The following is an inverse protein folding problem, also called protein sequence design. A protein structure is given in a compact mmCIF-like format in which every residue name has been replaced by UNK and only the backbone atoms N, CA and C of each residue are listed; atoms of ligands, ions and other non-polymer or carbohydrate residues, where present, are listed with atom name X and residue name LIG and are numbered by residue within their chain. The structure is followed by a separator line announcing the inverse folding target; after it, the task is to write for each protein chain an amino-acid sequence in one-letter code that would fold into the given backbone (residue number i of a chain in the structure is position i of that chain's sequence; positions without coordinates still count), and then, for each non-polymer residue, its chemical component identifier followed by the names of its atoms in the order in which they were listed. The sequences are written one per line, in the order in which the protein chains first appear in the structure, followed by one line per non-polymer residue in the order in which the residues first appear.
data_IF_275684928044
#
_entry.id   IF_275684928044
#
_cell.length_a   1.000
_cell.length_b   1.000
_cell.length_c   1.000
_cell.angle_alpha   90.00
_cell.angle_beta   90.00
_cell.angle_gamma   90.00
#
_symmetry.space_group_name_H-M   'P 1'
#
loop_
_entity.id
_entity.type
_entity.pdbx_description
1 polymer ?
#
# COMPACT_ATOMS: atom_id res chain seq x y z
N UNK A 1 -5.32 -4.55 19.60
CA UNK A 1 -5.29 -3.59 18.49
C UNK A 1 -4.56 -2.66 17.76
N UNK A 2 -4.15 -3.12 16.63
CA UNK A 2 -2.77 -2.72 15.84
C UNK A 2 -3.11 -0.83 15.10
N UNK A 3 -2.44 -0.02 14.74
CA UNK A 3 -2.55 1.07 14.21
C UNK A 3 -2.98 0.67 12.86
N UNK A 4 -2.95 -0.65 11.94
CA UNK A 4 -3.06 -0.85 10.90
C UNK A 4 -4.56 -1.17 10.77
N UNK A 5 -5.11 -1.51 11.94
CA UNK A 5 -7.04 -2.12 11.92
C UNK A 5 -7.59 -0.13 11.74
N UNK A 6 -6.67 0.59 12.02
CA UNK A 6 -7.65 2.26 12.15
C UNK A 6 -7.38 2.67 10.79
N UNK A 7 -6.30 2.00 9.74
CA UNK A 7 -6.56 2.85 8.30
C UNK A 7 -7.76 2.60 7.73
N UNK A 8 -8.15 3.84 6.98
CA UNK A 8 -9.64 4.37 6.09
C UNK A 8 -9.32 3.21 5.17
N UNK A 9 -8.38 3.51 3.98
CA UNK A 9 -8.49 3.09 2.65
C UNK A 9 -7.11 2.12 2.61
N UNK A 10 -6.03 3.02 2.70
CA UNK A 10 -4.94 2.57 2.34
C UNK A 10 -3.48 3.23 2.50
N UNK A 11 -2.23 2.67 2.73
CA UNK A 11 -0.74 3.44 3.12
C UNK A 11 -0.12 3.45 1.96
N UNK A 12 0.34 5.24 1.89
CA UNK A 12 1.22 5.04 0.94
C UNK A 12 2.59 5.28 1.63
N UNK A 13 3.53 4.63 0.45
CA UNK A 13 5.00 4.50 0.80
C UNK A 13 5.69 4.90 0.11
N UNK A 14 6.49 5.81 -0.23
CA UNK A 14 7.61 7.05 -0.94
C UNK A 14 9.22 5.72 -0.37
N UNK A 15 9.72 5.85 -0.86
CA UNK A 15 11.31 5.41 -1.15
C UNK A 15 12.21 5.58 -2.40
N UNK A 16 13.37 4.75 -1.87
CA UNK A 16 14.02 5.04 -3.34
C UNK A 16 14.77 3.46 -3.88
N UNK A 17 14.72 2.95 -4.73
CA UNK A 17 15.15 1.15 -5.03
C UNK A 17 16.17 1.36 -5.91
N UNK A 18 17.24 0.91 -5.22
CA UNK A 18 18.37 0.66 -6.41
C UNK A 18 18.28 -0.40 -7.59
N UNK A 19 17.96 0.08 -8.35
CA UNK A 19 18.05 -0.56 -9.58
C UNK A 19 18.34 -0.11 -11.43
N UNK A 20 18.66 -1.22 -12.33
CA UNK A 20 19.26 -0.53 -13.55
C UNK A 20 17.83 -0.42 -14.59
N UNK A 21 16.78 -0.44 -14.10
CA UNK A 21 15.53 0.10 -14.85
C UNK A 21 14.21 -0.02 -14.21
N UNK A 22 13.29 0.80 -14.92
CA UNK A 22 12.00 1.58 -14.16
C UNK A 22 11.26 -0.14 -13.77
N UNK A 23 11.31 -0.91 -14.80
CA UNK A 23 10.24 -2.06 -14.54
C UNK A 23 11.07 -3.15 -13.20
N UNK A 24 12.48 -3.16 -13.29
CA UNK A 24 13.24 -3.47 -12.14
C UNK A 24 12.33 -2.82 -10.85
N UNK A 25 12.67 -2.00 -10.86
CA UNK A 25 12.25 -0.88 -9.87
C UNK A 25 10.77 -1.15 -9.44
N UNK A 26 10.22 -1.02 -9.97
CA UNK A 26 8.40 -1.51 -10.01
C UNK A 26 8.18 -3.22 -9.07
N UNK A 27 8.94 -3.59 -10.08
CA UNK A 27 8.47 -5.53 -9.42
C UNK A 27 9.60 -5.38 -8.24
N UNK A 28 10.66 -4.77 -7.65
CA UNK A 28 10.97 -4.50 -6.16
C UNK A 28 10.16 -3.45 -5.32
N UNK A 29 9.40 -2.74 -5.63
CA UNK A 29 8.13 -1.90 -5.33
C UNK A 29 7.58 -2.68 -4.89
N UNK A 30 7.04 -3.30 -5.66
CA UNK A 30 5.56 -4.46 -5.63
C UNK A 30 5.96 -5.53 -4.17
N UNK A 31 7.01 -6.06 -4.88
CA UNK A 31 7.29 -7.12 -3.32
C UNK A 31 7.70 -7.02 -1.84
N UNK A 32 8.26 -5.53 -1.93
CA UNK A 32 8.36 -4.82 -1.10
C UNK A 32 6.98 -4.98 0.18
N UNK A 33 6.34 -3.98 -0.80
CA UNK A 33 4.80 -3.84 -0.49
C UNK A 33 4.11 -5.66 -0.16
N UNK A 34 4.56 -6.36 -0.64
CA UNK A 34 3.98 -8.28 -0.22
C UNK A 34 4.82 -8.29 0.83
N UNK A 35 5.79 -7.71 0.93
CA UNK A 35 6.78 -8.28 2.47
C UNK A 35 6.68 -7.42 3.31
N UNK A 36 6.01 -6.21 3.52
CA UNK A 36 5.42 -5.58 4.56
C UNK A 36 3.93 -5.96 4.95
N UNK A 37 3.05 -7.01 4.64
CA UNK A 37 2.00 -7.20 4.51
C UNK A 37 1.04 -6.76 3.83
N UNK A 38 1.54 -6.52 2.46
CA UNK A 38 0.06 -5.53 1.54
C UNK A 38 -0.20 -6.92 0.49
N UNK A 39 -1.55 -7.00 0.94
CA UNK A 39 -1.90 -8.04 -0.03
C UNK A 39 -2.53 -7.71 -1.89
N UNK A 40 -2.17 -6.15 -1.88
CA UNK A 40 -3.11 -5.58 -2.45
C UNK A 40 -1.89 -4.29 -2.69
N UNK A 41 -1.57 -3.45 -3.92
CA UNK A 41 -0.66 -2.90 -3.89
C UNK A 41 -0.52 -1.74 -5.35
N UNK A 42 -0.56 -0.61 -5.54
CA UNK A 42 -0.52 -0.25 -7.10
C UNK A 42 1.12 1.01 -6.87
N UNK A 43 1.69 0.98 -7.69
CA UNK A 43 3.06 1.57 -8.21
C UNK A 43 2.35 2.99 -8.88
N UNK A 44 1.66 4.07 -7.67
CA UNK A 44 1.37 5.55 -8.40
C UNK A 44 2.20 6.54 -8.58
N UNK A 45 3.63 6.25 -8.78
CA UNK A 45 4.88 7.08 -9.25
C UNK A 45 6.11 6.50 -9.12
N UNK A 46 6.79 6.71 -10.51
CA UNK A 46 8.00 5.56 -10.61
C UNK A 46 9.06 5.80 -11.53
N UNK A 47 10.08 6.62 -11.01
CA UNK A 47 11.25 7.80 -11.93
C UNK A 47 12.26 7.33 -11.88
N UNK A 48 13.37 7.10 -13.20
CA UNK A 48 14.54 6.49 -12.51
C UNK A 48 15.19 8.37 -12.51
N UNK A 49 16.50 7.96 -11.42
CA UNK A 49 17.23 9.13 -11.04
C UNK A 49 18.49 8.57 -10.55
N UNK A 50 20.11 8.95 -10.79
CA UNK A 50 20.74 8.27 -9.72
C UNK A 50 21.11 7.14 -10.33
N UNK A 51 21.23 6.25 -9.81
CA UNK A 51 21.37 4.65 -9.22
C UNK A 51 20.58 3.82 -8.91
N UNK A 52 18.83 4.76 -9.47
CA UNK A 52 18.23 3.54 -9.32
C UNK A 52 16.33 4.21 -8.90
N UNK A 53 15.72 4.04 -8.83
CA UNK A 53 14.24 4.90 -9.09
C UNK A 53 13.75 5.90 -7.50
N UNK A 54 13.65 6.77 -7.39
CA UNK A 54 12.56 7.07 -6.51
C UNK A 54 10.90 6.76 -7.36
N UNK A 55 10.11 5.75 -5.74
CA UNK A 55 9.28 5.06 -6.31
C UNK A 55 7.80 5.94 -5.10
N UNK A 56 6.47 5.64 -5.66
CA UNK A 56 5.42 5.77 -4.55
C UNK A 56 4.76 4.76 -5.00
N UNK A 57 4.16 4.12 -3.58
CA UNK A 57 3.35 2.68 -3.68
C UNK A 57 2.41 2.67 -2.94
N UNK A 58 0.94 2.24 -3.31
CA UNK A 58 0.06 2.59 -2.64
C UNK A 58 -0.30 1.09 -2.32
N UNK A 59 -0.73 0.75 -0.55
CA UNK A 59 -0.93 -0.61 -0.35
C UNK A 59 -2.52 -0.61 -0.04
N UNK A 60 -3.43 -1.02 -0.63
CA UNK A 60 -4.88 -0.71 0.02
C UNK A 60 -4.85 -1.92 1.53
N UNK A 61 -5.06 -1.54 2.10
CA UNK A 61 -6.10 -2.04 3.29
C UNK A 61 -7.93 -2.03 3.48
N UNK A 62 -8.35 -1.21 2.67
CA UNK A 62 -9.44 -1.60 2.48
C UNK A 62 -10.52 -1.07 0.60
N UNK A 63 -10.59 -2.07 -0.24
CA UNK A 63 -11.11 -1.41 -1.84
C UNK A 63 -12.09 -0.71 -1.44
N UNK A 64 -12.67 0.42 -2.28
CA UNK A 64 -13.68 0.49 -2.40
C UNK A 64 -14.52 -0.65 -2.53
N UNK A 65 -16.13 -0.88 -1.57
CA UNK A 65 -16.79 -1.67 -1.60
C UNK A 65 -16.10 -2.64 -0.91
N UNK A 66 -14.88 -2.60 -0.29
CA UNK A 66 -14.67 -4.19 0.84
C UNK A 66 -15.67 -3.44 1.77
N UNK A 67 -15.74 -4.50 2.86
CA UNK A 67 -16.19 -4.84 4.51
C UNK A 67 -15.53 -4.25 5.33
N UNK A 68 -15.83 -2.97 5.73
CA UNK A 68 -15.19 -2.32 6.87
C UNK A 68 -15.43 -3.36 8.25
N UNK A 69 -14.19 -3.70 8.81
CA UNK A 69 -14.27 -4.30 9.75
C UNK A 69 -14.75 -3.18 11.47
N UNK A 70 -14.78 -2.08 11.14
CA UNK A 70 -15.37 -0.86 12.10
C UNK A 70 -16.74 -0.34 11.90
N UNK A 71 -17.48 -0.71 10.60
CA UNK A 71 -18.46 0.00 10.80
C UNK A 71 -19.59 -1.07 10.80
N UNK A 72 -19.52 -2.23 10.90
CA UNK A 72 -20.02 -3.45 11.43
C UNK A 72 -20.64 -3.62 13.17
N UNK A 73 -19.77 -2.57 13.43
CA UNK A 73 -19.58 -2.48 15.20
C UNK A 73 -20.18 -1.29 15.83
N UNK A 74 -20.96 -0.09 15.08
CA UNK A 74 -21.95 0.69 15.21
C UNK A 74 -23.16 0.43 14.87
N UNK A 75 -23.75 -0.44 14.27
CA UNK A 75 -24.86 -1.01 13.40
C UNK A 75 -25.93 -1.91 14.71
N UNK A 76 -25.08 -2.09 15.51
CA UNK A 76 -25.70 -3.53 16.47
C UNK A 76 -25.46 -2.78 18.00
N UNK A 77 -25.82 -1.57 18.14
CA UNK A 77 -25.40 -0.94 18.82
C UNK A 77 -27.03 0.33 19.27
N UNK A 78 -27.64 -0.26 18.31
CA UNK A 78 -28.66 0.16 18.26
C UNK A 78 -29.97 -0.38 18.21
N UNK A 79 -29.99 -1.73 19.08
CA UNK A 79 -30.92 -1.93 19.50
C UNK A 79 -31.56 -2.01 20.54
#
# INVERSE_FOLDING_TARGET
MSARDRILDGCDLETFIVCDAVEEGKSLGLRLMAELGFDDADVVFCEMGGPGVRIRLRGYVYRPAAEYRWYDQEADSIE
#
